data_IF_311758011321
#
_entry.id   IF_311758011321
#
_cell.length_a   1.000
_cell.length_b   1.000
_cell.length_c   1.000
_cell.angle_alpha   90.00
_cell.angle_beta   90.00
_cell.angle_gamma   90.00
#
_symmetry.space_group_name_H-M   'P 1'
#
loop_
_entity.id
_entity.type
_entity.pdbx_description
1 polymer ?
#
# COMPACT_ATOMS: atom_id res chain seq x y z
N UNK A 1 18.62 9.90 15.71
CA UNK A 1 17.67 10.06 13.87
C UNK A 1 17.77 8.49 13.48
N UNK A 2 18.69 7.51 13.69
CA UNK A 2 18.24 6.35 12.92
C UNK A 2 17.15 5.69 12.95
N UNK A 3 16.16 5.59 14.71
CA UNK A 3 14.94 4.94 14.19
C UNK A 3 14.06 5.48 13.44
N UNK A 4 13.80 7.08 13.04
CA UNK A 4 13.16 7.76 12.56
C UNK A 4 13.02 7.15 10.83
N UNK A 5 14.43 6.99 10.71
CA UNK A 5 14.59 6.08 9.33
C UNK A 5 14.86 5.01 9.08
N UNK A 6 15.10 4.11 10.00
CA UNK A 6 14.61 2.31 9.99
C UNK A 6 12.88 2.10 10.47
N UNK A 7 12.12 3.32 11.00
CA UNK A 7 10.52 2.71 11.15
C UNK A 7 10.00 3.17 9.68
N UNK A 8 10.64 4.35 8.96
CA UNK A 8 10.49 4.86 7.74
C UNK A 8 10.40 3.74 6.71
N UNK A 9 11.65 3.28 7.11
CA UNK A 9 12.03 1.99 5.46
C UNK A 9 11.26 0.91 6.04
N UNK A 10 10.92 0.36 7.19
CA UNK A 10 9.91 -1.04 7.58
C UNK A 10 8.56 -0.77 7.43
N UNK A 11 8.24 0.73 7.22
CA UNK A 11 7.10 0.69 6.72
C UNK A 11 6.69 0.80 4.99
N UNK A 12 8.07 1.51 4.91
CA UNK A 12 7.90 2.20 2.88
C UNK A 12 8.20 0.58 2.00
N UNK A 13 8.91 -0.28 2.81
CA UNK A 13 8.73 -1.54 1.78
C UNK A 13 7.70 -2.22 1.33
N UNK A 14 6.97 -2.25 2.09
CA UNK A 14 5.52 -2.64 1.51
C UNK A 14 4.82 -1.54 0.33
N UNK A 15 5.31 -0.46 0.70
CA UNK A 15 4.46 0.57 0.09
C UNK A 15 5.28 0.94 -1.60
N UNK A 16 7.04 0.59 -1.31
CA UNK A 16 6.96 0.59 -2.50
C UNK A 16 7.40 -0.40 -3.65
N UNK A 17 6.75 -1.94 -2.86
CA UNK A 17 6.55 -3.06 -3.64
C UNK A 17 4.95 -2.69 -4.26
N UNK A 18 4.19 -2.08 -3.61
CA UNK A 18 2.72 -1.32 -3.92
C UNK A 18 2.82 -1.03 -5.04
N UNK A 19 4.03 0.55 -5.46
CA UNK A 19 4.00 1.28 -6.21
C UNK A 19 4.53 0.60 -7.69
N UNK A 20 5.83 -0.36 -7.37
CA UNK A 20 6.16 -1.24 -8.53
C UNK A 20 5.23 -2.27 -9.58
N UNK A 21 4.21 -2.85 -8.51
CA UNK A 21 3.43 -3.59 -8.90
C UNK A 21 2.57 -2.52 -9.77
N UNK A 22 2.05 -1.55 -9.33
CA UNK A 22 1.01 -0.41 -10.11
C UNK A 22 2.10 0.07 -11.44
N UNK A 23 2.96 -0.14 -11.45
CA UNK A 23 3.72 0.85 -12.18
C UNK A 23 4.15 -0.04 -13.29
N UNK A 24 4.02 -1.36 -12.92
CA UNK A 24 3.98 -2.45 -14.31
C UNK A 24 2.36 -2.68 -14.83
N UNK A 25 1.50 -2.54 -14.12
CA UNK A 25 0.14 -2.03 -14.38
C UNK A 25 -0.38 -1.31 -15.52
N UNK A 26 0.28 -0.25 -15.14
CA UNK A 26 0.53 1.64 -16.01
C UNK A 26 0.69 1.10 -16.91
N UNK A 27 1.82 0.21 -16.90
CA UNK A 27 3.15 0.27 -18.35
C UNK A 27 2.03 -0.29 -19.53
N UNK A 28 1.26 -1.60 -19.13
CA UNK A 28 0.37 -2.49 -19.75
C UNK A 28 -0.47 -1.98 -20.38
N UNK A 29 -1.68 -0.97 -19.36
CA UNK A 29 -2.66 -0.78 -19.80
C UNK A 29 -2.56 1.13 -20.67
N UNK A 30 -1.33 1.79 -20.21
CA UNK A 30 -1.54 2.78 -20.56
C UNK A 30 -0.01 3.18 -21.67
N UNK A 31 1.39 3.14 -21.29
CA UNK A 31 2.18 3.34 -21.52
C UNK A 31 2.31 2.05 -22.80
N UNK A 32 1.93 1.14 -22.88
CA UNK A 32 1.85 0.43 -24.43
C UNK A 32 0.94 0.85 -25.37
N UNK A 33 -0.50 0.80 -25.21
CA UNK A 33 -1.18 1.26 -26.23
C UNK A 33 -0.54 2.99 -26.63
N UNK A 34 -0.44 3.66 -25.57
CA UNK A 34 -0.33 5.28 -25.78
C UNK A 34 0.89 5.14 -27.20
N UNK A 35 2.09 4.50 -26.77
CA UNK A 35 3.54 4.22 -27.48
C UNK A 35 3.24 3.59 -28.93
N UNK A 36 2.09 2.48 -29.06
CA UNK A 36 1.70 1.88 -30.14
C UNK A 36 0.85 2.96 -30.96
N UNK A 37 0.11 3.10 -30.23
CA UNK A 37 -0.79 4.64 -31.58
C UNK A 37 0.10 5.58 -31.80
N UNK A 38 1.22 6.34 -31.16
CA UNK A 38 2.42 6.89 -31.44
C UNK A 38 3.09 6.50 -32.75
N UNK A 39 3.32 4.89 -32.50
CA UNK A 39 4.12 4.52 -33.27
C UNK A 39 3.61 4.68 -34.76
N UNK A 40 2.71 4.34 -34.79
CA UNK A 40 1.39 4.24 -36.19
C UNK A 40 1.33 5.65 -36.92
N UNK A 41 1.10 6.75 -35.01
CA UNK A 41 0.81 7.67 -36.59
C UNK A 41 2.18 8.76 -36.98
N UNK A 42 3.27 8.27 -36.91
CA UNK A 42 4.35 8.69 -37.15
C UNK A 42 5.16 7.69 -38.21
N UNK A 43 4.20 6.79 -38.68
CA UNK A 43 4.66 5.76 -40.19
C UNK A 43 4.91 6.92 -40.94
N UNK A 44 3.96 7.59 -41.15
CA UNK A 44 4.82 8.70 -42.52
C UNK A 44 5.72 9.65 -42.29
N UNK A 45 6.40 9.59 -41.03
CA UNK A 45 7.75 10.69 -40.78
C UNK A 45 6.64 12.01 -40.40
N UNK A 46 5.68 12.16 -40.73
CA UNK A 46 4.77 13.40 -39.98
C UNK A 46 3.98 12.78 -38.97
N UNK A 47 3.44 13.79 -37.74
CA UNK A 47 2.39 13.19 -36.76
C UNK A 47 0.96 13.26 -37.18
N UNK A 48 0.36 12.56 -37.76
CA UNK A 48 -0.92 12.29 -38.07
C UNK A 48 -1.84 12.05 -36.95
N UNK A 49 -2.63 13.41 -36.43
CA UNK A 49 -3.63 13.36 -34.94
C UNK A 49 -4.74 12.21 -35.33
N UNK A 50 -5.34 12.53 -36.60
CA UNK A 50 -6.50 11.41 -37.45
C UNK A 50 -6.36 10.36 -36.90
N UNK A 51 -4.90 9.85 -37.22
CA UNK A 51 -4.77 8.40 -36.85
C UNK A 51 -4.20 7.87 -35.55
N UNK A 52 -3.80 8.63 -34.53
CA UNK A 52 -3.67 8.88 -33.28
C UNK A 52 -4.78 8.56 -32.21
N UNK A 53 -5.92 9.44 -32.74
CA UNK A 53 -7.31 9.42 -32.05
C UNK A 53 -8.10 7.75 -32.26
N UNK A 54 -8.09 8.22 -33.30
CA UNK A 54 -8.94 6.93 -34.24
C UNK A 54 -8.35 5.09 -33.46
N UNK A 55 -7.32 5.63 -33.48
CA UNK A 55 -5.83 4.06 -33.09
C UNK A 55 -6.47 3.78 -31.44
N UNK A 56 -5.96 5.40 -30.72
CA UNK A 56 -6.26 5.47 -28.67
C UNK A 56 -7.23 4.12 -28.51
N UNK A 57 -8.38 4.50 -28.81
CA UNK A 57 -9.27 3.71 -28.12
C UNK A 57 -9.52 2.40 -28.52
N UNK A 58 -9.44 1.71 -29.82
CA UNK A 58 -9.30 0.27 -29.90
C UNK A 58 -7.64 -0.20 -28.85
N UNK A 59 -6.81 0.80 -29.17
CA UNK A 59 -5.59 0.51 -28.37
C UNK A 59 -5.58 -0.19 -26.96
N UNK A 60 -6.40 0.93 -26.20
CA UNK A 60 -6.43 1.33 -24.86
C UNK A 60 -7.45 -0.29 -24.48
N UNK A 61 -7.81 -0.84 -25.12
CA UNK A 61 -8.95 -2.23 -25.12
C UNK A 61 -8.36 -3.15 -25.25
N UNK A 62 -6.90 -3.41 -25.67
CA UNK A 62 -6.57 -4.36 -26.18
C UNK A 62 -5.15 -5.00 -25.33
N UNK A 63 -4.68 -5.84 -24.66
CA UNK A 63 -3.96 -6.03 -24.05
C UNK A 63 -2.61 -7.14 -24.94
N UNK A 64 -3.20 -6.86 -26.42
CA UNK A 64 -2.23 -7.59 -27.01
C UNK A 64 -1.25 -6.30 -27.56
N UNK A 65 -1.70 -5.01 -27.68
CA UNK A 65 -0.63 -4.14 -28.18
C UNK A 65 1.28 -4.13 -27.66
N UNK A 66 1.21 -4.62 -26.43
CA UNK A 66 2.80 -5.09 -25.93
C UNK A 66 3.27 -5.56 -27.13
N UNK A 67 3.03 -6.58 -27.48
CA UNK A 67 3.43 -7.51 -28.45
C UNK A 67 3.36 -6.80 -29.77
N UNK A 68 2.32 -6.07 -30.30
CA UNK A 68 2.28 -5.66 -31.88
C UNK A 68 3.20 -4.44 -32.05
N UNK A 69 4.05 -3.69 -30.71
CA UNK A 69 4.13 -2.82 -30.61
C UNK A 69 6.04 -3.06 -31.24
N UNK A 70 6.59 -4.53 -30.53
CA UNK A 70 7.55 -5.17 -31.21
C UNK A 70 7.47 -5.97 -32.29
N UNK A 71 6.04 -6.35 -33.07
CA UNK A 71 6.33 -6.84 -34.05
C UNK A 71 5.95 -5.95 -35.52
N UNK A 72 5.43 -4.84 -34.65
CA UNK A 72 5.33 -4.00 -36.23
C UNK A 72 6.28 -2.72 -36.23
N UNK A 73 7.73 -3.01 -34.79
CA UNK A 73 8.35 -1.89 -35.19
C UNK A 73 8.99 -0.96 -34.92
N UNK A 74 7.83 -0.31 -33.97
CA UNK A 74 7.59 0.60 -33.01
C UNK A 74 8.27 0.32 -31.58
N UNK A 75 8.50 -0.34 -31.19
CA UNK A 75 9.65 -0.65 -30.18
C UNK A 75 10.72 1.04 -29.76
N UNK A 76 10.94 1.69 -30.64
CA UNK A 76 11.52 2.73 -30.30
C UNK A 76 10.72 3.94 -29.15
N UNK A 77 9.67 3.99 -29.92
CA UNK A 77 8.42 4.52 -29.15
C UNK A 77 7.89 4.32 -28.03
N UNK A 78 8.27 3.18 -27.58
CA UNK A 78 7.74 2.36 -26.53
C UNK A 78 8.92 2.89 -25.38
N UNK A 79 10.34 2.85 -25.62
CA UNK A 79 11.09 2.92 -24.90
C UNK A 79 11.34 4.49 -24.41
N UNK A 80 11.23 4.87 -25.35
CA UNK A 80 10.92 6.50 -25.13
C UNK A 80 9.86 7.18 -24.32
N UNK A 81 8.46 6.36 -24.47
CA UNK A 81 7.44 6.70 -24.08
C UNK A 81 7.89 5.72 -22.19
N UNK A 82 8.15 5.13 -22.14
CA UNK A 82 8.25 4.22 -20.91
C UNK A 82 9.80 4.80 -20.12
N UNK A 83 10.45 5.63 -20.89
CA UNK A 83 11.52 6.51 -19.94
C UNK A 83 10.80 7.66 -19.60
N UNK A 84 10.01 8.04 -19.98
CA UNK A 84 9.68 9.84 -19.96
C UNK A 84 8.86 8.98 -18.72
N UNK A 85 7.41 8.20 -18.73
CA UNK A 85 6.56 7.70 -17.69
C UNK A 85 7.52 7.16 -16.94
N UNK A 86 8.08 6.57 -16.73
CA UNK A 86 8.69 6.44 -15.48
C UNK A 86 9.36 7.23 -14.59
N UNK A 87 10.42 8.34 -15.59
CA UNK A 87 10.82 9.75 -14.51
C UNK A 87 9.67 10.24 -13.74
N UNK A 88 8.24 10.46 -14.41
CA UNK A 88 7.57 11.24 -13.77
C UNK A 88 6.82 10.42 -12.59
N UNK A 89 6.19 9.25 -12.68
CA UNK A 89 6.33 7.54 -12.21
C UNK A 89 7.04 8.31 -10.94
N UNK A 90 8.10 7.88 -10.44
CA UNK A 90 9.11 8.06 -10.10
C UNK A 90 9.10 9.25 -9.08
N UNK A 91 9.49 10.28 -9.72
CA UNK A 91 9.11 11.68 -9.01
C UNK A 91 7.70 11.85 -8.20
N UNK A 92 6.80 11.40 -8.50
CA UNK A 92 5.12 11.26 -8.26
C UNK A 92 5.26 10.06 -6.75
N UNK A 93 6.04 8.93 -6.86
CA UNK A 93 6.33 8.14 -5.56
C UNK A 93 6.98 8.42 -4.86
N UNK A 94 8.14 9.16 -4.91
CA UNK A 94 9.31 9.75 -4.41
C UNK A 94 7.95 11.07 -3.18
N UNK A 95 7.59 11.97 -3.92
CA UNK A 95 6.78 12.84 -3.24
C UNK A 95 5.60 12.16 -2.42
N UNK A 96 5.07 11.14 -2.83
CA UNK A 96 4.32 10.02 -2.42
C UNK A 96 4.62 9.85 -0.87
N UNK A 97 5.95 9.52 -0.32
CA UNK A 97 6.56 8.24 -0.04
C UNK A 97 7.25 9.46 1.26
N UNK A 98 7.45 10.91 1.03
CA UNK A 98 7.90 11.96 1.52
C UNK A 98 6.83 12.94 2.50
N UNK A 99 5.67 12.78 1.56
CA UNK A 99 4.14 13.27 2.63
C UNK A 99 3.91 12.22 3.26
N UNK A 100 3.87 10.85 3.40
CA UNK A 100 3.56 9.65 4.31
C UNK A 100 4.44 9.45 5.53
N UNK A 101 5.61 10.17 5.42
CA UNK A 101 6.18 9.91 6.34
C UNK A 101 5.89 10.06 7.92
N UNK A 102 5.87 9.55 9.36
CA UNK A 102 5.05 9.68 10.60
C UNK A 102 5.54 11.15 10.59
N UNK A 103 4.85 12.18 11.33
CA UNK A 103 5.03 13.40 11.50
C UNK A 103 5.52 13.74 13.11
N UNK A 104 5.57 12.77 14.16
CA UNK A 104 5.56 12.84 15.29
C UNK A 104 5.61 11.02 15.18
N UNK A 105 6.56 11.02 17.03
CA UNK A 105 6.86 9.37 17.19
C UNK A 105 5.53 8.41 17.47
N UNK A 106 4.34 9.19 17.65
CA UNK A 106 3.36 8.66 18.14
C UNK A 106 2.09 7.73 16.92
N UNK A 107 2.83 8.31 15.94
CA UNK A 107 1.95 8.67 14.51
C UNK A 107 1.50 6.76 14.34
N UNK A 108 -0.05 6.62 14.10
CA UNK A 108 -0.31 4.99 14.43
C UNK A 108 0.10 4.12 15.70
N UNK A 109 0.62 5.01 16.58
CA UNK A 109 0.13 4.21 18.08
C UNK A 109 -1.66 4.55 18.47
N UNK A 110 -1.92 2.94 18.87
CA UNK A 110 -3.21 3.31 19.63
C UNK A 110 -3.22 3.83 20.61
N UNK A 111 -3.60 4.93 20.81
CA UNK A 111 -3.49 4.96 22.35
C UNK A 111 -4.76 4.53 23.35
N UNK A 112 -4.68 3.34 23.03
CA UNK A 112 -5.61 2.63 23.49
C UNK A 112 -4.59 1.77 25.57
N UNK A 113 -5.15 2.33 26.47
CA UNK A 113 -4.73 2.02 27.69
C UNK A 113 -4.46 0.42 27.40
N UNK A 114 -4.94 -0.25 26.72
CA UNK A 114 -4.65 -2.15 27.08
C UNK A 114 -3.72 -2.63 26.68
N UNK A 115 -3.22 -2.21 25.82
CA UNK A 115 -1.75 -2.73 25.78
C UNK A 115 -0.53 -2.07 26.45
N UNK A 116 -0.64 -1.21 27.41
CA UNK A 116 -0.23 -0.66 28.64
C UNK A 116 -0.44 -1.58 29.70
N UNK A 117 -1.74 -2.63 29.78
CA UNK A 117 -1.58 -3.13 30.43
C UNK A 117 -0.90 -4.87 30.66
N UNK A 118 -0.67 -5.28 29.50
CA UNK A 118 0.73 -6.32 29.54
C UNK A 118 1.55 -6.22 29.93
N UNK A 119 2.46 -6.76 31.25
CA UNK A 119 3.62 -6.69 31.80
C UNK A 119 3.54 -5.01 32.33
N UNK A 120 2.44 -4.27 32.78
CA UNK A 120 2.48 -3.26 33.50
C UNK A 120 1.84 -3.25 34.72
N UNK A 121 0.17 -2.52 34.66
CA UNK A 121 -0.75 -2.60 35.66
C UNK A 121 -1.23 -4.62 35.85
N UNK A 122 -1.15 -5.24 35.26
CA UNK A 122 -1.76 -6.48 35.08
C UNK A 122 -1.25 -6.79 36.69
N UNK A 123 -2.32 -7.32 37.59
CA UNK A 123 -2.15 -7.60 38.58
C UNK A 123 -0.97 -9.01 38.76
N UNK A 124 0.13 -8.89 39.69
CA UNK A 124 0.85 -9.96 39.88
C UNK A 124 0.71 -11.64 40.12
N UNK A 125 -0.62 -10.88 40.57
CA UNK A 125 -1.45 -12.47 41.38
C UNK A 125 -2.18 -13.41 40.42
N UNK A 126 -2.16 -12.82 39.28
CA UNK A 126 -3.23 -14.18 38.19
C UNK A 126 -2.67 -15.26 38.01
N UNK A 127 -2.41 -16.57 39.07
CA UNK A 127 -2.81 -17.61 38.75
C UNK A 127 -3.40 -18.31 38.07
N UNK A 128 -3.42 -18.79 36.67
CA UNK A 128 -4.00 -19.82 36.17
C UNK A 128 -4.50 -20.89 36.89
N UNK A 129 -4.38 -21.17 38.04
CA UNK A 129 -4.71 -22.30 38.66
C UNK A 129 -5.21 -22.14 39.92
N UNK A 130 -5.38 -20.68 40.31
CA UNK A 130 -5.88 -20.08 41.89
C UNK A 130 -7.11 -18.88 41.74
N UNK A 131 -7.30 -18.67 39.97
CA UNK A 131 -8.03 -17.57 40.03
C UNK A 131 -9.14 -17.85 38.49
N UNK A 132 -10.67 -16.67 38.33
CA UNK A 132 -11.52 -16.79 37.82
C UNK A 132 -11.09 -16.14 36.62
N UNK A 133 -11.37 -16.73 35.55
CA UNK A 133 -10.90 -16.63 34.19
C UNK A 133 -11.58 -14.89 33.22
N UNK A 134 -10.72 -13.77 33.74
CA UNK A 134 -11.42 -12.60 32.77
C UNK A 134 -11.20 -12.29 31.55
N UNK A 135 -10.46 -12.69 31.04
CA UNK A 135 -9.72 -12.28 29.56
C UNK A 135 -8.55 -13.69 29.07
N UNK A 136 -8.07 -13.69 28.17
CA UNK A 136 -6.99 -14.51 27.28
C UNK A 136 -5.68 -14.66 28.63
N UNK A 137 -4.81 -15.43 29.01
CA UNK A 137 -4.23 -15.10 30.26
C UNK A 137 -4.20 -13.76 31.32
N UNK A 138 -5.57 -13.56 31.94
CA UNK A 138 -5.77 -12.85 32.86
C UNK A 138 -6.95 -13.79 33.54
N UNK A 139 -6.56 -13.68 35.28
CA UNK A 139 -7.17 -14.54 35.80
C UNK A 139 -7.64 -13.62 37.34
N UNK A 140 -8.97 -13.28 37.51
CA UNK A 140 -8.73 -12.70 38.81
C UNK A 140 -8.85 -13.68 40.57
N UNK A 141 -7.68 -12.61 41.27
CA UNK A 141 -7.85 -13.64 42.42
C UNK A 141 -9.14 -13.71 42.81
N UNK A 142 -9.08 -14.86 43.88
CA UNK A 142 -10.33 -15.07 44.50
C UNK A 142 -9.82 -14.61 45.76
N UNK A 143 -9.21 -14.37 46.19
CA UNK A 143 -8.39 -14.11 47.52
C UNK A 143 -7.88 -12.89 47.97
N UNK A 144 -8.30 -12.03 47.59
CA UNK A 144 -8.33 -10.20 47.39
C UNK A 144 -8.72 -9.64 48.59
N UNK A 145 -8.61 -9.00 49.02
CA UNK A 145 -9.08 -7.47 50.30
C UNK A 145 -9.84 -7.02 49.25
N UNK A 146 -10.89 -7.01 49.79
CA UNK A 146 -12.08 -5.76 49.27
C UNK A 146 -13.17 -5.84 48.15
N UNK A 147 -13.67 -5.19 47.69
CA UNK A 147 -15.05 -5.43 46.69
C UNK A 147 -14.75 -6.47 45.46
N UNK A 148 -14.74 -7.99 45.60
CA UNK A 148 -14.59 -8.91 44.13
C UNK A 148 -15.56 -8.92 43.11
N UNK A 149 -16.82 -7.90 43.26
CA UNK A 149 -17.41 -7.90 42.53
C UNK A 149 -16.75 -7.82 40.73
N UNK A 150 -17.36 -7.77 39.84
CA UNK A 150 -16.84 -7.92 38.50
C UNK A 150 -18.16 -7.26 37.85
N UNK A 151 -17.76 -6.26 36.85
CA UNK A 151 -18.43 -5.69 36.11
C UNK A 151 -17.70 -6.62 34.35
N UNK A 152 -19.09 -7.06 34.37
CA UNK A 152 -18.76 -7.39 32.74
C UNK A 152 -19.37 -6.40 31.70
N UNK A 153 -19.01 -6.02 30.80
CA UNK A 153 -20.18 -4.84 29.48
C UNK A 153 -19.31 -6.09 28.54
N UNK A 154 -20.14 -6.31 27.99
CA UNK A 154 -20.46 -7.43 26.47
C UNK A 154 -20.95 -6.50 25.78
N UNK A 155 -20.79 -6.07 24.49
CA UNK A 155 -21.14 -5.64 23.22
C UNK A 155 -21.42 -6.59 22.61
N UNK A 156 -22.67 -6.85 22.45
CA UNK A 156 -23.57 -7.46 21.29
C UNK A 156 -23.71 -6.58 20.15
N UNK A 157 -22.96 -6.86 19.11
CA UNK A 157 -23.32 -7.06 17.72
C UNK A 157 -24.54 -7.76 17.35
N UNK A 158 -25.90 -7.02 16.50
CA UNK A 158 -26.36 -7.47 16.05
C UNK A 158 -26.17 -6.87 14.33
N UNK A 159 -26.16 -7.89 13.41
CA UNK A 159 -26.15 -7.18 12.22
C UNK A 159 -27.15 -7.52 11.20
#
# INVERSE_FOLDING_TARGET
>A
MGYKLNTALKKSKTSIIIALVLWVIVTVILVSPFSYTLGKSMANGKFDLSIFLEQLGPAMTSFTTLFKIFSEGYAKYFWSTLKIFSVIYLAITVIGILKARPKHEYTDIEHGSSDWSEGGEQYSILSKNKGIILAQNNYLPVDKRGNVNVLVVGRFWFW
#
